data_IF_314611709172
#
_entry.id   IF_314611709172
#
_cell.length_a   1.000
_cell.length_b   1.000
_cell.length_c   1.000
_cell.angle_alpha   90.00
_cell.angle_beta   90.00
_cell.angle_gamma   90.00
#
_symmetry.space_group_name_H-M   'P 1'
#
loop_
_entity.id
_entity.type
_entity.pdbx_description
1 polymer ?
#
# COMPACT_ATOMS: atom_id res chain seq x y z
N UNK A 1 0.35 -26.79 -18.18
CA UNK A 1 -0.12 -28.20 -17.94
C UNK A 1 0.66 -29.01 -19.76
N UNK A 2 0.58 -28.46 -20.57
CA UNK A 2 0.75 -28.81 -21.73
C UNK A 2 1.62 -29.56 -21.71
N UNK A 3 2.96 -28.78 -21.25
CA UNK A 3 4.34 -29.14 -21.77
C UNK A 3 4.71 -30.28 -20.87
N UNK A 4 4.60 -30.47 -19.23
CA UNK A 4 4.48 -31.60 -18.42
C UNK A 4 3.84 -32.57 -18.94
N UNK A 5 3.15 -32.40 -19.38
CA UNK A 5 1.90 -33.75 -19.65
C UNK A 5 2.89 -34.58 -21.41
N UNK A 6 3.25 -33.21 -22.37
CA UNK A 6 3.98 -34.04 -23.27
C UNK A 6 5.11 -34.87 -22.69
N UNK A 7 5.87 -34.45 -21.36
CA UNK A 7 6.79 -35.13 -21.22
C UNK A 7 7.04 -35.92 -20.44
N UNK A 8 5.42 -36.74 -20.06
CA UNK A 8 5.37 -37.81 -19.50
C UNK A 8 4.80 -37.82 -18.35
N UNK A 9 4.88 -36.97 -17.58
CA UNK A 9 4.91 -36.74 -15.84
C UNK A 9 3.31 -37.13 -15.81
N UNK A 10 2.88 -37.66 -15.28
CA UNK A 10 1.50 -38.58 -14.99
C UNK A 10 0.60 -37.24 -14.36
N UNK A 11 -0.60 -37.12 -14.41
CA UNK A 11 -1.63 -36.16 -13.76
C UNK A 11 -1.51 -36.24 -11.97
N UNK A 12 -1.78 -37.33 -11.96
CA UNK A 12 -1.69 -37.98 -10.11
C UNK A 12 -0.32 -37.43 -9.75
N UNK A 13 0.51 -37.57 -10.27
CA UNK A 13 1.94 -37.12 -9.49
C UNK A 13 2.15 -34.92 -9.31
N UNK A 14 0.90 -34.58 -9.88
CA UNK A 14 0.70 -33.26 -9.69
C UNK A 14 -0.21 -32.85 -7.94
N UNK A 15 0.77 -32.69 -7.19
CA UNK A 15 0.23 -31.96 -6.16
C UNK A 15 -0.12 -31.40 -6.25
N UNK A 16 -1.40 -31.20 -6.21
CA UNK A 16 -2.44 -29.39 -6.64
C UNK A 16 -2.11 -28.97 -4.82
N UNK A 17 -1.46 -28.10 -4.68
CA UNK A 17 -1.49 -27.33 -3.58
C UNK A 17 -2.43 -25.76 -3.56
N UNK A 18 -3.55 -26.82 -4.34
CA UNK A 18 -5.19 -25.67 -4.04
C UNK A 18 -5.69 -25.98 -2.85
N UNK A 19 -5.75 -26.79 -1.95
CA UNK A 19 -6.36 -26.90 -0.72
C UNK A 19 -5.43 -26.65 0.51
N UNK A 20 -4.24 -26.53 0.60
CA UNK A 20 -3.58 -25.83 1.76
C UNK A 20 -3.41 -24.08 1.53
N UNK A 21 -3.85 -23.40 0.23
CA UNK A 21 -3.34 -22.71 -0.01
C UNK A 21 -4.54 -21.64 -0.12
N UNK A 22 -5.72 -22.18 -0.23
CA UNK A 22 -7.17 -21.64 0.36
C UNK A 22 -7.76 -21.49 2.00
N UNK A 23 -7.27 -22.73 2.44
CA UNK A 23 -7.49 -22.40 3.72
C UNK A 23 -5.98 -20.99 5.22
N UNK A 24 -4.75 -21.15 4.44
CA UNK A 24 -4.14 -20.37 5.12
C UNK A 24 -3.19 -19.78 4.06
N UNK A 25 -3.05 -19.10 3.08
CA UNK A 25 -2.39 -17.90 2.64
C UNK A 25 -2.91 -17.07 2.59
N UNK A 26 -3.47 -15.62 3.96
CA UNK A 26 -3.16 -14.53 3.45
C UNK A 26 -2.64 -14.56 2.19
N UNK A 27 -3.06 -14.41 1.03
CA UNK A 27 -2.24 -13.77 0.03
C UNK A 27 -2.07 -12.67 0.04
N UNK A 28 -0.65 -11.79 0.21
CA UNK A 28 -0.37 -10.14 0.37
C UNK A 28 -0.67 -10.17 -1.46
N UNK A 29 -1.36 -9.06 -1.55
CA UNK A 29 -1.37 -8.87 -2.78
C UNK A 29 -0.14 -7.66 -2.94
N UNK A 30 0.65 -7.79 -3.54
CA UNK A 30 1.65 -6.49 -3.87
C UNK A 30 1.24 -6.09 -5.10
N UNK A 31 1.35 -4.73 -5.31
CA UNK A 31 1.17 -3.29 -6.20
C UNK A 31 2.97 -3.18 -6.56
N UNK A 32 2.81 -2.85 -7.86
CA UNK A 32 4.58 -2.16 -8.01
C UNK A 32 4.38 -1.39 -8.85
N UNK A 33 4.39 0.34 -8.65
CA UNK A 33 4.59 1.03 -9.82
C UNK A 33 5.58 1.73 -9.82
N UNK A 34 6.22 2.79 -10.82
CA UNK A 34 7.38 3.28 -11.00
C UNK A 34 6.81 4.73 -11.17
N UNK A 35 8.53 5.74 -10.90
CA UNK A 35 8.44 7.26 -11.22
C UNK A 35 7.23 7.45 -12.34
N UNK A 36 6.79 8.36 -12.19
CA UNK A 36 5.70 8.73 -13.48
C UNK A 36 4.25 7.94 -13.89
N UNK A 37 4.35 7.08 -13.11
CA UNK A 37 3.26 6.39 -13.33
C UNK A 37 1.86 6.89 -11.93
N UNK A 38 1.06 8.14 -12.87
CA UNK A 38 -0.33 8.74 -11.74
C UNK A 38 -0.98 7.67 -11.61
N UNK A 39 -0.65 6.45 -11.08
CA UNK A 39 -2.16 5.31 -10.77
C UNK A 39 -1.29 5.66 -9.63
N UNK A 40 -0.42 5.33 -8.78
CA UNK A 40 0.24 5.08 -7.71
C UNK A 40 -0.43 6.19 -6.97
N UNK A 41 -0.41 7.69 -7.09
CA UNK A 41 -0.98 8.79 -6.36
C UNK A 41 -2.55 8.70 -6.42
N UNK A 42 -3.05 7.80 -7.35
CA UNK A 42 -4.72 7.79 -7.19
C UNK A 42 -4.81 6.48 -6.29
N UNK A 43 -4.17 5.31 -6.03
CA UNK A 43 -4.53 4.60 -5.39
C UNK A 43 -4.05 4.92 -4.04
N UNK A 44 -3.55 5.86 -3.62
CA UNK A 44 -3.15 6.66 -2.42
C UNK A 44 -4.19 7.13 -1.76
N UNK A 45 -4.44 8.04 -2.96
CA UNK A 45 -5.59 8.76 -2.66
C UNK A 45 -6.81 7.77 -2.28
N UNK A 46 -7.34 6.76 -2.88
CA UNK A 46 -8.60 6.31 -2.49
C UNK A 46 -8.32 5.64 -0.99
N UNK A 47 -6.98 5.39 -1.03
CA UNK A 47 -7.05 4.63 0.12
C UNK A 47 -7.15 5.87 1.39
N UNK A 48 -6.92 6.78 1.34
CA UNK A 48 -7.25 8.07 2.45
C UNK A 48 -8.47 8.17 2.15
N UNK A 49 -9.33 8.33 1.62
CA UNK A 49 -10.70 8.80 0.99
C UNK A 49 -11.72 7.76 1.30
N UNK A 50 -11.34 6.19 1.88
CA UNK A 50 -11.80 5.21 1.71
C UNK A 50 -13.13 5.89 3.10
N UNK A 51 -14.70 5.88 3.03
CA UNK A 51 -15.22 5.76 4.08
C UNK A 51 -15.31 4.78 5.53
N UNK A 52 -14.64 3.82 5.23
CA UNK A 52 -14.39 2.71 6.36
C UNK A 52 -13.69 2.66 6.94
N UNK A 53 -12.22 3.70 6.59
CA UNK A 53 -11.16 3.91 7.55
C UNK A 53 -11.65 4.14 9.37
N UNK A 54 -10.95 3.62 9.86
CA UNK A 54 -11.01 4.19 10.96
C UNK A 54 -9.70 4.83 11.63
N UNK A 55 -8.84 4.02 10.74
CA UNK A 55 -7.28 4.40 11.53
C UNK A 55 -6.41 5.22 9.78
N UNK A 56 -5.06 5.82 10.16
CA UNK A 56 -4.04 5.98 9.16
C UNK A 56 -3.11 6.18 9.65
N UNK A 57 -1.92 5.03 9.48
CA UNK A 57 -0.54 5.24 9.56
C UNK A 57 0.66 5.63 8.81
N UNK A 58 1.15 6.58 8.69
CA UNK A 58 1.87 6.32 7.49
C UNK A 58 3.08 7.27 8.05
N UNK A 59 4.47 6.36 7.66
CA UNK A 59 5.84 6.74 7.38
C UNK A 59 6.23 7.42 6.15
N UNK A 60 7.12 8.37 5.83
CA UNK A 60 7.44 9.21 4.52
C UNK A 60 8.73 10.38 5.05
N UNK A 61 9.81 10.38 4.26
CA UNK A 61 10.61 10.99 4.10
C UNK A 61 10.34 12.37 4.26
N UNK A 62 9.35 13.04 3.37
CA UNK A 62 9.22 14.24 2.91
C UNK A 62 7.38 14.31 2.89
N UNK A 63 6.63 15.27 3.26
CA UNK A 63 5.53 15.55 2.75
C UNK A 63 5.26 16.73 2.51
N UNK A 64 5.57 16.90 1.04
CA UNK A 64 4.81 18.20 0.59
C UNK A 64 3.88 17.81 -0.58
N UNK A 65 3.12 17.26 -1.38
CA UNK A 65 2.23 16.78 -1.89
C UNK A 65 0.60 17.33 -1.67
N UNK A 66 0.45 18.14 -2.23
CA UNK A 66 -0.60 18.87 -1.44
C UNK A 66 -1.97 18.81 -1.29
N UNK A 67 -2.24 17.12 -2.32
CA UNK A 67 -3.40 16.38 -2.60
C UNK A 67 -3.88 15.52 -1.57
N UNK A 68 -2.66 14.70 -1.40
CA UNK A 68 -2.40 14.04 0.01
C UNK A 68 -2.33 14.61 1.37
N UNK A 69 -1.97 16.39 1.40
CA UNK A 69 -2.35 16.76 2.60
C UNK A 69 -3.51 17.06 2.81
N UNK A 70 -3.84 17.44 1.94
CA UNK A 70 -5.60 17.89 1.80
C UNK A 70 -6.53 16.92 2.35
N UNK A 71 -6.11 15.01 1.63
CA UNK A 71 -7.01 14.58 1.95
C UNK A 71 -6.92 13.57 3.62
N UNK A 72 -5.80 14.17 3.92
CA UNK A 72 -5.44 13.29 5.35
C UNK A 72 -6.14 14.44 6.26
N UNK A 73 -6.05 16.01 5.53
CA UNK A 73 -6.89 17.08 6.63
C UNK A 73 -8.42 16.15 6.59
N UNK A 74 -8.85 15.96 5.34
CA UNK A 74 -10.23 15.37 5.60
C UNK A 74 -11.03 14.29 6.01
N UNK A 75 -9.88 13.77 5.95
CA UNK A 75 -9.84 11.83 6.77
C UNK A 75 -10.08 12.48 8.27
N UNK A 76 -8.84 13.48 8.82
CA UNK A 76 -8.84 14.29 10.06
C UNK A 76 -10.47 14.25 10.78
N UNK A 77 -10.78 15.13 9.54
CA UNK A 77 -12.39 16.00 10.08
C UNK A 77 -13.31 14.74 10.07
N UNK A 78 -13.18 13.95 9.01
CA UNK A 78 -14.19 12.62 9.29
C UNK A 78 -14.29 11.64 10.31
N UNK A 79 -12.91 12.18 11.63
CA UNK A 79 -12.81 11.86 12.42
C UNK A 79 -11.86 10.33 12.67
N UNK A 80 -11.34 10.18 11.84
CA UNK A 80 -10.48 9.48 10.76
C UNK A 80 -9.27 9.81 12.28
N UNK A 81 -8.36 8.46 12.70
CA UNK A 81 -7.19 8.55 13.35
C UNK A 81 -5.84 8.75 12.29
N UNK A 82 -5.01 9.97 12.51
CA UNK A 82 -4.12 9.80 11.31
C UNK A 82 -2.78 10.10 12.34
N UNK A 83 -1.67 9.03 12.19
CA UNK A 83 -0.49 9.29 13.00
C UNK A 83 0.18 9.51 11.36
N UNK A 84 1.54 10.68 11.59
CA UNK A 84 2.02 10.87 10.37
C UNK A 84 3.44 10.57 10.98
N UNK A 85 4.60 10.02 10.79
CA UNK A 85 5.94 9.75 10.90
C UNK A 85 6.77 10.19 9.88
N UNK A 86 7.50 11.30 10.04
CA UNK A 86 8.34 12.61 9.38
C UNK A 86 9.58 12.50 9.83
N UNK A 87 10.33 12.30 8.55
CA UNK A 87 11.84 12.65 8.74
C UNK A 87 12.39 14.45 9.55
N UNK A 88 12.84 14.16 10.92
CA UNK A 88 12.59 15.34 11.28
C UNK A 88 13.60 16.93 10.83
N UNK A 89 14.64 16.43 10.22
CA UNK A 89 15.44 16.98 9.37
C UNK A 89 14.53 17.78 8.52
N UNK A 90 13.39 16.78 7.78
CA UNK A 90 12.41 17.43 6.81
C UNK A 90 11.67 18.30 6.87
N UNK A 91 11.38 18.07 7.84
CA UNK A 91 10.22 18.88 8.95
C UNK A 91 10.22 20.30 9.27
N UNK A 92 11.63 20.56 9.40
CA UNK A 92 12.48 21.72 9.94
C UNK A 92 12.42 22.82 8.61
N UNK A 93 12.57 22.43 7.14
CA UNK A 93 12.36 22.81 6.29
C UNK A 93 13.88 23.66 6.12
N UNK A 94 14.65 24.66 5.24
CA UNK A 94 15.75 25.07 5.72
C UNK A 94 15.58 26.47 6.43
N UNK A 95 14.68 26.70 7.13
CA UNK A 95 14.43 27.63 8.13
C UNK A 95 13.34 27.51 9.67
N UNK A 96 13.64 27.24 10.29
CA UNK A 96 12.96 26.96 11.50
C UNK A 96 13.61 26.05 12.78
N UNK A 97 14.87 26.61 13.23
CA UNK A 97 15.29 25.91 14.58
C UNK A 97 14.77 26.21 15.75
N UNK A 98 13.57 26.01 15.97
CA UNK A 98 13.40 26.07 17.78
C UNK A 98 11.68 25.22 17.96
N UNK A 99 12.45 24.09 18.50
CA UNK A 99 11.98 23.31 19.35
C UNK A 99 12.93 22.93 20.82
#
# INVERSE_FOLDING_TARGET
MIAATQAGIRPESFRYIRKQVTERLQTAVVDFWFNGDKRAEAEIVKYISDPGRKSIKIGMFLLTHKLLVEKLKSALAAGVEVKLIVDLCQARGKGNSSI
#
